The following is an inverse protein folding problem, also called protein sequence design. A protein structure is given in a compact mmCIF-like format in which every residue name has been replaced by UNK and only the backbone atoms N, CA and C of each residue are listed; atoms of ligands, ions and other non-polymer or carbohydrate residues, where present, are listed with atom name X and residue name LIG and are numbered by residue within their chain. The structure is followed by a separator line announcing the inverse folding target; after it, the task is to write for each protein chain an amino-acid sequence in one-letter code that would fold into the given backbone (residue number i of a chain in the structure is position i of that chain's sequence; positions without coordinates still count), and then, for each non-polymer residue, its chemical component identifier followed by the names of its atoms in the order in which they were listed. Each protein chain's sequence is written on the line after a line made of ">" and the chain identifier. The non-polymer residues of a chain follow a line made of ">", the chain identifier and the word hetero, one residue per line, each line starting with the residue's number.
data_IF_980613095832
#
_entry.id   IF_980613095832
#
_cell.length_a   1.000
_cell.length_b   1.000
_cell.length_c   1.000
_cell.angle_alpha   90.00
_cell.angle_beta   90.00
_cell.angle_gamma   90.00
#
_symmetry.space_group_name_H-M   'P 1'
#
loop_
_entity.id
_entity.type
_entity.pdbx_description
1 polymer ?
#
# COMPACT_ATOMS: atom_id res chain seq x y z
N UNK A 1 12.62 5.81 -27.46
CA UNK A 1 11.45 4.47 -27.35
C UNK A 1 11.60 4.49 -25.98
N UNK A 2 11.05 5.54 -25.25
CA UNK A 2 12.13 5.47 -23.50
C UNK A 2 10.87 5.43 -22.21
N UNK A 3 10.08 6.60 -22.77
CA UNK A 3 9.08 6.44 -21.64
C UNK A 3 7.97 5.16 -21.28
N UNK A 4 7.64 4.56 -22.85
CA UNK A 4 6.72 3.54 -22.17
C UNK A 4 7.00 2.67 -21.62
N UNK A 5 8.52 1.98 -22.23
CA UNK A 5 8.93 0.81 -21.41
C UNK A 5 9.36 1.27 -20.32
N UNK A 6 9.75 2.53 -19.58
CA UNK A 6 9.62 2.54 -18.00
C UNK A 6 8.42 2.33 -17.56
N UNK A 7 7.27 2.84 -17.63
CA UNK A 7 6.01 2.59 -16.87
C UNK A 7 5.53 1.66 -17.24
N UNK A 8 6.14 0.54 -18.46
CA UNK A 8 5.37 -0.78 -18.50
C UNK A 8 6.87 -1.60 -17.26
N UNK A 9 7.70 -1.37 -17.08
CA UNK A 9 8.52 -1.50 -15.94
C UNK A 9 8.27 -1.53 -14.56
N UNK A 10 8.10 -0.13 -14.67
CA UNK A 10 6.89 0.18 -12.87
C UNK A 10 5.69 -0.53 -12.98
N UNK A 11 5.09 -0.78 -13.17
CA UNK A 11 3.53 -1.66 -13.58
C UNK A 11 3.90 -3.06 -13.55
N UNK A 12 4.74 -3.66 -14.36
CA UNK A 12 5.45 -5.33 -13.49
C UNK A 12 6.07 -5.01 -12.08
N UNK A 13 7.02 -4.34 -11.95
CA UNK A 13 7.78 -4.66 -10.63
C UNK A 13 6.10 -4.50 -9.95
N UNK A 14 5.53 -3.54 -9.70
CA UNK A 14 4.46 -3.09 -8.79
C UNK A 14 3.77 -4.42 -8.83
N UNK A 15 3.37 -5.23 -10.01
CA UNK A 15 2.45 -6.14 -9.86
C UNK A 15 3.01 -7.53 -8.84
N UNK A 16 4.68 -7.76 -9.54
CA UNK A 16 5.13 -8.51 -9.14
C UNK A 16 5.61 -8.29 -7.50
N UNK A 17 5.76 -7.32 -6.88
CA UNK A 17 5.95 -6.82 -5.15
C UNK A 17 4.80 -7.23 -4.25
N UNK A 18 3.60 -6.56 -4.90
CA UNK A 18 2.30 -6.79 -4.71
C UNK A 18 1.92 -8.85 -4.51
N UNK A 19 2.12 -9.72 -6.08
CA UNK A 19 2.12 -11.12 -5.93
C UNK A 19 3.10 -11.56 -4.89
N UNK A 20 4.08 -11.07 -4.47
CA UNK A 20 5.35 -11.17 -3.14
C UNK A 20 4.66 -11.04 -1.88
N UNK A 21 3.98 -9.84 -1.69
CA UNK A 21 3.58 -9.54 -0.57
C UNK A 21 2.33 -10.06 -0.11
N UNK A 22 1.34 -11.08 -0.93
CA UNK A 22 0.31 -11.75 -1.03
C UNK A 22 1.03 -13.18 -0.51
N UNK A 23 2.07 -13.81 -1.21
CA UNK A 23 2.69 -15.02 -0.88
C UNK A 23 3.32 -15.02 0.53
N UNK A 24 3.55 -13.63 0.66
CA UNK A 24 4.51 -13.65 2.28
C UNK A 24 3.17 -13.61 3.25
N UNK A 25 2.52 -13.06 3.01
CA UNK A 25 1.30 -12.97 4.12
C UNK A 25 0.60 -13.86 4.05
N UNK A 26 0.08 -15.16 3.06
CA UNK A 26 0.01 -16.18 3.35
C UNK A 26 0.30 -16.91 3.82
N UNK A 27 1.94 -17.35 3.39
CA UNK A 27 3.13 -17.58 4.28
C UNK A 27 3.23 -17.75 5.70
N UNK A 28 2.48 -16.47 6.48
CA UNK A 28 2.68 -16.22 7.60
C UNK A 28 3.66 -15.11 8.10
N UNK A 29 4.72 -14.64 7.11
CA UNK A 29 6.13 -14.55 7.01
C UNK A 29 5.44 -12.41 6.36
N UNK A 30 4.55 -12.60 7.99
CA UNK A 30 4.29 -10.88 7.79
C UNK A 30 5.13 -9.60 7.88
N UNK A 31 6.40 -10.22 7.89
CA UNK A 31 7.90 -8.77 7.83
C UNK A 31 8.09 -9.13 6.56
N UNK A 32 7.94 -10.06 5.89
CA UNK A 32 8.50 -9.75 4.39
C UNK A 32 6.95 -9.29 3.40
N UNK A 33 6.10 -9.93 4.09
CA UNK A 33 4.49 -8.94 3.59
C UNK A 33 4.47 -7.54 3.51
N UNK A 34 4.90 -7.33 4.85
CA UNK A 34 5.31 -5.37 5.36
C UNK A 34 5.71 -4.91 4.69
N UNK A 35 7.20 -5.34 4.48
CA UNK A 35 8.21 -4.87 3.59
C UNK A 35 7.99 -5.00 1.98
N UNK A 36 7.18 -5.87 1.13
CA UNK A 36 6.98 -5.71 -0.12
C UNK A 36 5.71 -4.80 -0.41
N UNK A 37 4.70 -4.89 0.72
CA UNK A 37 3.51 -3.90 0.62
C UNK A 37 3.98 -2.40 1.04
N UNK A 38 5.04 -2.05 1.77
CA UNK A 38 5.55 -0.81 1.73
C UNK A 38 6.14 -0.02 0.14
N UNK A 39 6.56 -1.15 -0.22
CA UNK A 39 7.14 -0.58 -1.80
C UNK A 39 5.76 -0.18 -2.46
N UNK A 40 4.87 -1.24 -2.46
CA UNK A 40 3.67 -1.07 -3.05
C UNK A 40 3.07 0.58 -3.16
N UNK A 41 2.65 1.07 -1.60
CA UNK A 41 2.01 1.83 -0.99
C UNK A 41 3.01 3.22 -1.64
N UNK A 42 4.61 2.90 -1.50
CA UNK A 42 5.47 3.80 -2.16
C UNK A 42 4.97 4.53 -3.66
N UNK A 43 4.92 3.23 -4.37
CA UNK A 43 4.88 2.98 -5.48
C UNK A 43 3.54 3.97 -5.94
N UNK A 44 2.62 3.29 -5.29
CA UNK A 44 0.86 4.12 -5.16
C UNK A 44 0.77 5.79 -4.87
N UNK A 45 2.22 5.69 -3.86
CA UNK A 45 1.66 7.11 -3.55
C UNK A 45 2.56 8.62 -4.60
N UNK A 46 3.76 7.80 -5.12
CA UNK A 46 4.74 7.92 -6.10
C UNK A 46 3.48 8.58 -7.76
N UNK A 47 2.77 7.58 -7.90
CA UNK A 47 1.54 7.90 -8.92
C UNK A 47 0.46 8.35 -8.54
N UNK A 48 0.06 9.13 -7.63
CA UNK A 48 -1.28 10.03 -6.93
C UNK A 48 -2.39 8.94 -6.97
N UNK A 49 -1.78 7.46 -7.00
CA UNK A 49 -3.30 6.11 -6.81
C UNK A 49 -3.75 6.36 -5.56
N UNK A 50 -4.87 6.98 -5.84
CA UNK A 50 -5.58 6.87 -3.97
C UNK A 50 -6.37 5.69 -3.51
N UNK A 51 -6.79 5.19 -4.97
CA UNK A 51 -7.48 3.97 -4.20
C UNK A 51 -6.28 2.78 -4.11
N UNK A 52 -4.97 2.65 -4.79
CA UNK A 52 -4.05 1.90 -4.06
C UNK A 52 -3.26 1.90 -3.53
N UNK A 53 -2.91 3.35 -2.99
CA UNK A 53 -2.74 3.71 -1.35
C UNK A 53 -3.72 3.37 -0.35
N UNK A 54 -5.24 3.18 -0.68
CA UNK A 54 -5.97 2.63 0.48
C UNK A 54 -5.94 1.19 0.50
N UNK A 55 -5.67 0.16 -0.51
CA UNK A 55 -5.55 -0.99 -0.59
C UNK A 55 -4.65 -1.26 0.21
N UNK A 56 -3.02 -0.60 -0.06
CA UNK A 56 -2.41 -1.12 0.53
C UNK A 56 -1.58 -0.84 1.88
N UNK A 57 -2.72 0.28 2.32
CA UNK A 57 -2.67 0.92 3.21
C UNK A 57 -3.68 0.04 4.67
N UNK A 58 -4.54 -0.70 3.99
CA UNK A 58 -5.13 -1.62 4.58
C UNK A 58 -4.77 -3.11 5.06
N UNK A 59 -4.03 -3.52 3.65
CA UNK A 59 -3.29 -4.92 3.92
C UNK A 59 -2.12 -4.45 4.56
N UNK A 60 -1.34 -3.40 4.61
CA UNK A 60 -0.46 -3.33 5.73
C UNK A 60 -1.11 -3.08 7.08
N UNK A 61 -2.22 -2.56 7.37
CA UNK A 61 -2.72 -3.18 8.44
C UNK A 61 -3.20 -3.86 9.18
N UNK A 62 -3.91 -5.05 8.51
CA UNK A 62 -3.63 -5.91 8.75
C UNK A 62 -2.51 -7.15 8.95
N UNK A 63 -1.47 -7.21 8.45
CA UNK A 63 -0.48 -7.29 8.79
C UNK A 63 0.06 -6.74 9.94
N UNK A 64 0.26 -5.80 10.32
CA UNK A 64 0.65 -5.25 12.03
C UNK A 64 -0.46 -5.88 12.81
N UNK A 65 -1.59 -5.97 12.66
CA UNK A 65 -2.37 -6.79 13.61
C UNK A 65 -2.26 -8.19 13.54
N UNK A 66 -1.86 -8.70 12.65
CA UNK A 66 -1.43 -10.41 13.09
C UNK A 66 -0.18 -10.17 13.58
N UNK A 67 0.85 -9.23 13.75
CA UNK A 67 1.70 -9.18 14.67
C UNK A 67 1.83 -8.57 15.62
N UNK A 68 0.47 -8.53 16.24
CA UNK A 68 0.64 -7.39 17.37
C UNK A 68 0.80 -6.08 17.75
N UNK A 69 1.34 -5.46 16.58
CA UNK A 69 1.22 -4.19 16.47
C UNK A 69 0.01 -3.38 16.31
N UNK A 70 -0.88 -3.34 17.18
CA UNK A 70 -2.29 -2.52 17.17
C UNK A 70 -2.01 -1.03 16.57
N UNK A 71 -1.20 -0.50 16.97
CA UNK A 71 -1.22 0.84 17.23
C UNK A 71 -0.13 0.95 15.39
N UNK A 72 0.47 0.19 15.39
CA UNK A 72 1.07 0.71 14.04
C UNK A 72 -0.53 0.13 13.38
N UNK A 73 -1.24 -0.75 13.18
CA UNK A 73 -2.15 -0.83 12.20
C UNK A 73 -3.01 -0.12 12.21
N UNK A 74 -3.52 0.59 13.70
CA UNK A 74 -4.86 1.90 13.71
C UNK A 74 -3.71 3.01 12.78
N UNK A 75 -2.96 3.55 12.59
CA UNK A 75 -2.07 4.38 11.78
C UNK A 75 -2.28 4.22 10.41
N UNK A 76 -1.90 2.72 10.26
CA UNK A 76 -2.21 2.75 8.48
C UNK A 76 -3.69 1.93 7.71
N UNK A 77 -4.24 2.17 8.77
CA UNK A 77 -5.83 2.00 8.94
C UNK A 77 -6.41 3.42 8.79
N UNK A 78 -6.13 4.52 9.47
CA UNK A 78 -6.16 5.89 9.73
C UNK A 78 -5.84 6.58 8.19
N UNK A 79 -4.91 6.19 7.71
CA UNK A 79 -4.28 6.39 6.34
C UNK A 79 -5.06 6.15 4.90
N UNK A 80 -5.29 4.86 4.98
CA UNK A 80 -6.49 4.48 4.33
C UNK A 80 -7.78 5.48 3.98
N UNK A 81 -8.32 5.70 5.77
CA UNK A 81 -9.64 6.52 5.62
C UNK A 81 -9.48 8.07 5.11
N UNK A 82 -8.26 8.99 5.71
CA UNK A 82 -7.65 10.13 5.35
C UNK A 82 -8.57 10.27 3.77
N UNK A 83 -7.90 9.13 2.84
CA UNK A 83 -8.85 9.25 1.01
C UNK A 83 -10.18 9.40 1.12
N UNK A 84 -10.57 9.03 1.63
CA UNK A 84 -12.10 9.34 1.91
C UNK A 84 -12.87 10.59 2.15
N UNK A 85 -11.66 10.92 3.62
CA UNK A 85 -12.08 12.52 4.06
C UNK A 85 -11.40 13.90 3.34
N UNK A 86 -11.79 13.78 2.03
CA UNK A 86 -11.98 15.52 1.71
C UNK A 86 -13.33 16.05 1.72
N UNK A 87 -13.90 16.35 2.91
CA UNK A 87 -15.07 17.49 2.58
C UNK A 87 -15.03 18.47 1.97
N UNK A 88 -15.90 18.30 0.46
CA UNK A 88 -15.84 19.80 0.27
C UNK A 88 -16.24 21.31 0.68
N UNK A 89 -15.73 21.65 1.82
CA UNK A 89 -16.34 22.68 2.63
C UNK A 89 -15.64 23.38 3.94
N UNK A 90 -13.99 23.01 3.81
CA UNK A 90 -13.39 23.64 4.57
C UNK A 90 -12.28 24.83 3.62
N UNK A 91 -12.61 25.62 3.05
CA UNK A 91 -12.02 26.53 2.36
C UNK A 91 -12.65 27.83 2.84
N UNK A 92 -11.89 28.80 3.83
CA UNK A 92 -12.65 29.82 4.74
C UNK A 92 -12.69 30.95 4.32
#
# INVERSE_FOLDING_TARGET
>A
MTAVSRVLNDIVSLRMSHCRAEQAAGAAQYHLAVQHYRACLEAAESREDCQAVQFFALKLSGCYEQMGLRDKAAQFRALASVNEELPPGLLG
#
